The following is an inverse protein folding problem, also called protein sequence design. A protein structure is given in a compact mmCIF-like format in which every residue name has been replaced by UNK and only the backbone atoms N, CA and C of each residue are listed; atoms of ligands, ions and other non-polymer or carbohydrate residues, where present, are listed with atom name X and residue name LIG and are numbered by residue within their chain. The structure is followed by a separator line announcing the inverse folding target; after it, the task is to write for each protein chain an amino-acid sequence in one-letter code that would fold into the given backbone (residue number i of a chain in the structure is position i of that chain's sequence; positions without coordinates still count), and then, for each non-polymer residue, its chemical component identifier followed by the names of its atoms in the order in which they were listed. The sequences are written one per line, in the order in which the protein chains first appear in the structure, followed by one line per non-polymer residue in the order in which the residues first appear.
data_IF_761547769297
#
_entry.id   IF_761547769297
#
_cell.length_a   1.000
_cell.length_b   1.000
_cell.length_c   1.000
_cell.angle_alpha   90.00
_cell.angle_beta   90.00
_cell.angle_gamma   90.00
#
_symmetry.space_group_name_H-M   'P 1'
#
loop_
_entity.id
_entity.type
_entity.pdbx_description
1 polymer ?
#
# COMPACT_ATOMS: atom_id res chain seq x y z
N UNK A 1 33.68 -6.84 -16.71
CA UNK A 1 33.85 -7.52 -17.98
C UNK A 1 33.74 -8.75 -17.36
N UNK A 2 32.40 -9.53 -17.36
CA UNK A 2 31.93 -10.72 -17.03
C UNK A 2 32.53 -11.72 -18.05
N UNK A 3 33.00 -12.98 -17.62
CA UNK A 3 33.34 -13.89 -18.02
C UNK A 3 32.40 -15.21 -17.75
N UNK A 4 31.88 -15.65 -18.21
CA UNK A 4 30.70 -16.74 -17.99
C UNK A 4 31.91 -18.21 -17.95
N UNK A 5 31.67 -19.01 -17.46
CA UNK A 5 32.35 -20.24 -17.97
C UNK A 5 30.72 -21.35 -17.61
N UNK A 6 30.07 -22.09 -18.31
CA UNK A 6 28.88 -22.53 -18.12
C UNK A 6 29.48 -24.39 -17.95
N UNK A 7 30.24 -24.70 -17.82
CA UNK A 7 31.18 -25.83 -17.69
C UNK A 7 31.28 -26.50 -16.18
N UNK A 8 31.57 -25.31 -15.26
CA UNK A 8 31.73 -26.06 -13.84
C UNK A 8 30.23 -25.67 -12.65
N UNK A 9 29.72 -25.01 -13.33
CA UNK A 9 28.44 -24.30 -12.41
C UNK A 9 28.63 -23.52 -11.22
N UNK A 10 29.67 -23.07 -11.25
CA UNK A 10 30.03 -22.02 -9.42
C UNK A 10 29.69 -20.85 -10.31
N UNK A 11 29.33 -20.20 -9.29
CA UNK A 11 29.21 -18.75 -8.95
C UNK A 11 29.99 -17.83 -7.91
N UNK A 12 31.31 -17.81 -7.93
CA UNK A 12 31.97 -17.28 -6.56
C UNK A 12 31.41 -16.35 -6.52
N UNK A 13 30.35 -15.50 -5.97
CA UNK A 13 30.62 -14.07 -5.59
C UNK A 13 31.51 -13.59 -4.57
N UNK A 14 32.06 -12.90 -4.63
CA UNK A 14 33.32 -12.38 -4.04
C UNK A 14 32.39 -11.20 -3.73
N UNK A 15 32.71 -11.24 -1.62
CA UNK A 15 32.19 -10.19 -0.84
C UNK A 15 32.40 -9.23 -1.37
N UNK A 16 31.82 -7.46 -1.45
CA UNK A 16 31.86 -6.33 -1.45
C UNK A 16 32.84 -6.45 -0.03
N UNK A 17 33.98 -6.10 -0.40
CA UNK A 17 34.94 -5.70 0.59
C UNK A 17 34.36 -4.08 1.12
N UNK A 18 34.31 -4.56 2.53
CA UNK A 18 33.97 -3.49 3.89
C UNK A 18 34.74 -1.99 3.39
N UNK A 19 34.71 -1.44 2.53
CA UNK A 19 35.37 -0.04 2.68
C UNK A 19 34.56 0.68 1.04
N UNK A 20 33.54 0.50 0.42
CA UNK A 20 33.10 1.31 -0.66
C UNK A 20 32.10 1.39 -0.28
N UNK A 21 32.02 2.95 0.08
CA UNK A 21 31.20 3.96 0.54
C UNK A 21 30.22 3.93 -1.30
N UNK A 22 29.26 3.11 -0.78
CA UNK A 22 27.88 3.36 -2.21
C UNK A 22 28.04 4.68 -2.51
N UNK A 23 28.39 5.46 -3.97
CA UNK A 23 28.44 6.52 -4.54
C UNK A 23 26.98 7.37 -4.12
N UNK A 24 26.17 6.87 -3.83
CA UNK A 24 25.33 7.53 -2.83
C UNK A 24 24.77 7.93 -1.68
N UNK A 25 26.17 7.79 -0.79
CA UNK A 25 26.76 8.06 0.21
C UNK A 25 26.77 9.90 0.58
N UNK A 26 27.24 10.64 -0.63
CA UNK A 26 27.53 11.88 -0.69
C UNK A 26 26.49 12.56 -0.83
N UNK A 27 24.97 12.19 -1.85
CA UNK A 27 24.10 12.89 -2.09
C UNK A 27 23.15 13.37 -0.78
N UNK A 28 23.00 14.98 -0.68
CA UNK A 28 22.53 15.64 0.63
C UNK A 28 20.94 15.39 0.90
N UNK A 29 20.07 15.45 -0.74
CA UNK A 29 19.12 15.18 -0.74
C UNK A 29 18.70 14.00 -1.50
N UNK A 30 17.63 12.99 -1.14
CA UNK A 30 17.18 11.89 -2.40
C UNK A 30 16.01 12.85 -2.74
N UNK A 31 15.65 12.93 -3.71
CA UNK A 31 14.03 12.49 -3.93
C UNK A 31 13.43 11.50 -4.23
N UNK A 32 12.56 11.24 -3.27
CA UNK A 32 11.61 9.98 -3.00
C UNK A 32 10.93 10.03 -4.61
N UNK A 33 11.03 8.76 -5.26
CA UNK A 33 9.79 8.68 -6.37
C UNK A 33 8.97 7.56 -5.59
N UNK A 34 7.88 7.46 -6.22
CA UNK A 34 6.46 6.52 -5.69
C UNK A 34 7.15 5.23 -5.42
N UNK A 35 7.22 4.82 -6.60
CA UNK A 35 8.07 3.37 -6.62
C UNK A 35 8.70 2.98 -5.46
N UNK A 36 9.81 3.90 -4.87
CA UNK A 36 10.39 3.97 -4.12
C UNK A 36 10.13 3.61 -2.50
N UNK A 37 8.98 4.47 -2.26
CA UNK A 37 7.96 4.34 -1.61
C UNK A 37 7.02 2.85 -1.11
N UNK A 38 6.38 2.63 -2.53
CA UNK A 38 5.98 1.32 -2.59
C UNK A 38 6.88 0.19 -2.29
N UNK A 39 8.13 0.01 -2.81
CA UNK A 39 9.18 -0.48 -2.10
C UNK A 39 9.93 -0.69 -1.02
N UNK A 40 9.91 0.31 -0.39
CA UNK A 40 9.65 0.49 0.75
C UNK A 40 8.96 -0.59 2.04
N UNK A 41 7.62 -0.05 1.91
CA UNK A 41 6.63 -0.88 2.26
C UNK A 41 6.53 -2.66 2.04
N UNK A 42 6.90 -2.65 1.24
CA UNK A 42 6.79 -4.03 0.61
C UNK A 42 7.88 -4.84 1.54
N UNK A 43 8.77 -4.21 1.77
CA UNK A 43 10.29 -5.26 2.35
C UNK A 43 9.59 -4.96 3.93
N UNK A 44 9.39 -3.54 4.50
CA UNK A 44 9.25 -3.15 5.80
C UNK A 44 7.71 -3.19 6.48
N UNK A 45 7.75 -3.94 8.11
CA UNK A 45 6.98 -3.80 8.78
C UNK A 45 7.48 -3.79 9.72
N UNK A 46 6.64 -2.74 11.03
CA UNK A 46 6.93 -2.62 12.21
C UNK A 46 7.24 -3.86 13.38
N UNK A 47 8.94 -4.28 13.50
CA UNK A 47 9.50 -5.53 14.22
C UNK A 47 10.04 -6.33 13.43
N UNK A 48 9.26 -6.69 12.55
CA UNK A 48 8.83 -8.01 11.53
C UNK A 48 9.73 -8.45 10.65
N UNK A 49 10.57 -8.95 10.01
CA UNK A 49 11.37 -9.59 9.14
C UNK A 49 10.83 -10.09 7.93
N UNK A 50 10.54 -9.74 6.81
CA UNK A 50 9.79 -10.50 5.70
C UNK A 50 10.84 -11.69 5.01
N UNK A 51 9.72 -12.37 4.46
CA UNK A 51 10.38 -13.65 3.86
C UNK A 51 9.47 -13.39 2.22
N UNK A 52 10.53 -12.77 1.19
CA UNK A 52 10.13 -12.35 0.21
C UNK A 52 10.62 -13.13 -1.13
N UNK A 53 9.11 -12.98 -2.25
CA UNK A 53 9.36 -13.75 -3.16
C UNK A 53 8.18 -13.38 -4.17
N UNK A 54 8.58 -13.04 -5.82
CA UNK A 54 8.46 -12.60 -6.76
C UNK A 54 6.81 -11.50 -6.57
N UNK A 55 6.88 -10.69 -6.06
CA UNK A 55 6.66 -9.57 -5.71
C UNK A 55 5.71 -9.87 -4.16
N UNK A 56 5.72 -10.50 -3.74
CA UNK A 56 4.65 -10.92 -1.97
C UNK A 56 6.20 -10.87 -1.11
N UNK A 57 5.94 -10.08 0.12
CA UNK A 57 6.44 -9.68 1.35
C UNK A 57 5.72 -10.68 2.32
N UNK A 58 5.98 -12.10 3.16
CA UNK A 58 5.22 -12.68 3.93
C UNK A 58 5.95 -11.75 5.42
N UNK A 59 5.28 -11.47 6.80
CA UNK A 59 5.84 -10.99 8.00
C UNK A 59 5.01 -11.59 8.58
N UNK A 60 6.36 -12.39 9.62
CA UNK A 60 5.71 -13.51 10.97
C UNK A 60 6.47 -13.36 11.54
N UNK A 61 4.92 -13.24 13.02
CA UNK A 61 5.40 -12.49 14.40
C UNK A 61 4.61 -13.26 15.64
N UNK A 62 4.90 -14.44 16.34
CA UNK A 62 3.80 -14.42 17.67
C UNK A 62 2.61 -14.84 17.05
N UNK A 63 2.52 -15.70 16.13
CA UNK A 63 1.20 -16.21 15.46
C UNK A 63 0.70 -15.29 14.42
N UNK A 64 0.63 -14.05 14.38
CA UNK A 64 0.55 -13.12 13.45
C UNK A 64 1.16 -13.56 12.54
N UNK A 65 0.42 -13.57 10.91
CA UNK A 65 1.12 -13.13 9.57
C UNK A 65 0.36 -12.35 9.01
N UNK A 66 1.11 -12.08 8.04
CA UNK A 66 0.58 -10.65 7.30
C UNK A 66 1.58 -10.76 5.88
N UNK A 67 0.61 -10.76 5.06
CA UNK A 67 1.12 -11.01 3.52
C UNK A 67 1.06 -9.37 2.75
N UNK A 68 2.05 -8.87 2.01
CA UNK A 68 2.05 -8.01 1.21
C UNK A 68 2.33 -8.52 -0.20
N UNK A 69 1.23 -8.02 -1.08
CA UNK A 69 0.96 -7.99 -2.27
C UNK A 69 1.69 -6.57 -3.35
N UNK A 70 2.41 -7.10 -4.36
CA UNK A 70 2.49 -5.89 -4.73
C UNK A 70 1.44 -5.79 -6.48
N UNK A 71 0.98 -4.78 -6.49
CA UNK A 71 -0.28 -4.53 -7.23
C UNK A 71 0.08 -3.21 -8.52
N UNK A 72 1.39 -2.31 -8.02
CA UNK A 72 1.44 -1.52 -9.04
C UNK A 72 2.15 -2.01 -10.22
N UNK A 73 1.72 -1.41 -11.45
CA UNK A 73 1.74 -1.60 -12.34
C UNK A 73 1.64 -2.98 -12.87
N UNK A 74 0.73 -3.79 -12.87
CA UNK A 74 0.17 -5.15 -12.98
C UNK A 74 -1.15 -5.19 -13.20
N UNK A 75 -1.96 -5.69 -13.72
CA UNK A 75 -3.11 -6.91 -13.75
C UNK A 75 -4.38 -5.60 -12.21
N UNK A 76 -3.54 -6.39 -11.36
CA UNK A 76 -4.01 -5.43 -9.74
C UNK A 76 -4.50 -4.09 -10.16
N UNK A 77 -3.07 -3.40 -10.00
CA UNK A 77 -3.53 -1.84 -9.72
C UNK A 77 -4.73 -1.70 -11.27
N UNK A 78 -4.41 -2.05 -12.67
CA UNK A 78 -5.76 -1.52 -13.62
C UNK A 78 -6.93 -1.82 -13.00
N UNK A 79 -7.34 -3.27 -12.00
CA UNK A 79 -8.73 -3.22 -11.18
C UNK A 79 -8.73 -2.66 -10.31
N UNK A 80 -8.08 -2.21 -9.23
CA UNK A 80 -8.85 -2.32 -7.96
C UNK A 80 -8.19 -1.02 -7.89
N UNK A 81 -7.27 0.00 -8.68
CA UNK A 81 -6.43 1.15 -8.41
C UNK A 81 -5.49 1.30 -7.12
N UNK A 82 -5.14 0.51 -6.70
CA UNK A 82 -3.63 0.44 -5.81
C UNK A 82 -2.84 -0.68 -5.96
N UNK A 83 -1.54 0.45 -5.17
CA UNK A 83 -0.26 -0.09 -5.22
C UNK A 83 0.28 -1.22 -4.54
N UNK A 84 -0.17 -1.30 -3.48
CA UNK A 84 -0.16 -2.46 -2.41
C UNK A 84 -1.44 -3.29 -1.60
N UNK A 85 -1.63 -4.27 -1.37
CA UNK A 85 -2.40 -5.14 -1.04
C UNK A 85 -2.01 -6.18 -0.30
N UNK A 86 -2.41 -5.47 1.50
CA UNK A 86 -2.06 -6.22 3.08
C UNK A 86 -3.14 -7.17 2.94
N UNK A 87 -2.42 -8.40 3.38
CA UNK A 87 -4.08 -9.84 3.54
C UNK A 87 -3.32 -10.12 5.09
N UNK A 88 -4.19 -9.83 6.12
CA UNK A 88 -4.17 -10.31 7.34
C UNK A 88 -4.83 -11.51 7.22
N UNK A 89 -3.72 -12.65 7.66
CA UNK A 89 -4.38 -14.25 7.92
C UNK A 89 -5.06 -14.74 8.70
N UNK A 90 -5.33 -13.99 9.83
CA UNK A 90 -5.57 -14.78 11.14
C UNK A 90 -7.42 -13.87 10.98
N UNK A 91 -7.67 -12.58 10.55
CA UNK A 91 -8.77 -12.37 10.10
C UNK A 91 -9.56 -12.36 8.84
N UNK A 92 -8.59 -12.90 8.03
CA UNK A 92 -8.97 -12.82 7.06
C UNK A 92 -9.71 -11.32 5.99
N UNK A 93 -9.08 -10.69 6.10
CA UNK A 93 -9.12 -9.32 5.40
C UNK A 93 -7.78 -8.65 4.39
N UNK A 94 -8.52 -8.14 3.74
CA UNK A 94 -7.41 -7.34 3.48
C UNK A 94 -7.48 -5.97 3.26
N UNK A 95 -6.44 -4.92 3.55
CA UNK A 95 -6.40 -3.02 3.65
C UNK A 95 -5.40 -3.24 1.79
N UNK A 96 -5.80 -2.51 0.98
CA UNK A 96 -5.98 -2.11 -0.21
C UNK A 96 -5.23 -0.78 -0.10
N UNK A 97 -4.32 -0.29 -0.49
CA UNK A 97 -3.04 0.89 -0.46
C UNK A 97 -2.80 1.45 -1.39
N UNK A 98 -3.09 2.58 -2.09
CA UNK A 98 -2.70 3.67 -3.35
C UNK A 98 -1.82 4.46 -2.78
N UNK A 99 -0.93 4.68 -2.83
CA UNK A 99 0.64 5.65 -2.84
C UNK A 99 0.27 7.08 -3.61
N UNK A 100 0.26 8.02 -2.85
CA UNK A 100 0.86 9.66 -3.82
C UNK A 100 1.78 10.03 -2.95
N UNK A 101 2.74 10.70 -3.94
CA UNK A 101 4.07 11.65 -3.28
C UNK A 101 3.33 12.76 -3.22
N UNK A 102 3.53 13.28 -1.92
CA UNK A 102 3.24 14.93 -2.15
C UNK A 102 4.74 15.51 -2.22
N UNK A 103 4.37 17.03 -2.86
CA UNK A 103 5.52 17.90 -3.26
C UNK A 103 5.99 19.47 -1.97
N UNK A 104 6.90 19.60 -2.15
CA UNK A 104 7.52 20.59 -1.72
C UNK A 104 7.37 21.88 -2.46
N UNK A 105 6.00 23.17 -1.91
CA UNK A 105 5.65 24.54 -2.27
C UNK A 105 6.04 25.49 -1.67
N UNK A 106 7.16 25.82 -1.62
CA UNK A 106 7.19 26.82 -0.53
C UNK A 106 8.09 26.03 0.72
N UNK A 107 7.35 26.53 1.91
CA UNK A 107 6.95 26.00 2.87
C UNK A 107 6.42 25.09 3.76
N UNK A 108 5.86 24.46 2.55
CA UNK A 108 4.57 23.19 2.90
C UNK A 108 4.82 21.98 2.17
N UNK A 109 4.73 21.35 2.26
CA UNK A 109 4.36 19.77 2.18
C UNK A 109 3.13 19.74 1.80
N UNK A 110 2.60 19.74 0.36
CA UNK A 110 1.05 19.13 -0.16
C UNK A 110 1.22 17.74 -1.13
N UNK A 111 -0.32 17.58 -1.38
CA UNK A 111 -0.98 16.83 -2.43
C UNK A 111 -1.42 17.72 -3.17
N UNK A 112 -1.66 17.42 -4.42
CA UNK A 112 -2.32 18.28 -5.24
C UNK A 112 -2.98 16.80 -6.47
N UNK A 113 -4.08 16.88 -6.15
CA UNK A 113 -4.99 15.88 -7.08
C UNK A 113 -5.00 16.31 -8.46
N UNK A 114 -4.74 14.82 -9.18
CA UNK A 114 -4.79 14.46 -10.52
C UNK A 114 -5.58 14.27 -11.19
N UNK A 115 -5.67 14.15 -12.86
CA UNK A 115 -6.68 13.03 -13.62
C UNK A 115 -6.57 11.72 -12.86
N UNK A 116 -5.27 10.98 -12.81
CA UNK A 116 -4.77 9.95 -12.80
C UNK A 116 -5.15 9.22 -11.09
N UNK A 117 -5.22 10.16 -10.19
CA UNK A 117 -6.19 9.80 -8.98
C UNK A 117 -7.41 9.49 -8.68
N UNK A 118 -8.26 10.36 -9.25
CA UNK A 118 -9.45 10.39 -10.12
C UNK A 118 -9.84 8.99 -10.50
N UNK A 119 -9.23 8.81 -11.55
CA UNK A 119 -9.04 7.18 -12.02
C UNK A 119 -9.23 6.10 -11.21
N UNK A 120 -8.15 6.36 -10.46
CA UNK A 120 -7.96 5.50 -9.46
C UNK A 120 -8.96 5.36 -8.25
N UNK A 121 -9.48 6.51 -8.05
CA UNK A 121 -10.33 6.48 -7.29
C UNK A 121 -12.31 5.97 -7.95
N UNK A 122 -12.24 6.12 -8.59
CA UNK A 122 -13.55 5.37 -9.64
C UNK A 122 -13.35 3.83 -9.24
N UNK A 123 -12.00 2.93 -9.91
CA UNK A 123 -11.94 1.69 -9.46
C UNK A 123 -12.11 1.34 -8.53
N UNK A 124 -11.46 2.01 -7.54
CA UNK A 124 -12.09 1.73 -6.10
C UNK A 124 -13.13 1.82 -5.32
N UNK A 125 -14.12 2.47 -6.27
CA UNK A 125 -15.40 2.59 -5.66
C UNK A 125 -16.71 2.17 -6.26
N UNK A 126 -16.01 1.46 -7.76
CA UNK A 126 -16.48 0.85 -8.66
C UNK A 126 -16.41 -0.67 -7.85
N UNK A 127 -15.24 -1.23 -7.43
CA UNK A 127 -14.85 -2.31 -6.24
C UNK A 127 -15.46 -2.37 -5.32
N UNK A 128 -15.65 -1.35 -4.48
CA UNK A 128 -16.57 -1.24 -3.29
C UNK A 128 -17.67 -1.47 -3.50
N UNK A 129 -18.32 -0.72 -4.03
CA UNK A 129 -19.87 -1.30 -4.40
C UNK A 129 -20.39 -2.15 -4.99
N UNK A 130 -19.25 -3.02 -5.53
CA UNK A 130 -19.73 -4.24 -6.16
C UNK A 130 -19.81 -5.02 -5.01
N UNK A 131 -18.41 -5.05 -4.07
CA UNK A 131 -18.06 -6.18 -3.22
C UNK A 131 -18.40 -5.84 -1.97
N UNK A 132 -19.12 -4.92 -1.44
CA UNK A 132 -19.44 -4.37 -0.31
C UNK A 132 -20.22 -5.40 0.72
N UNK A 133 -20.17 -6.10 1.97
CA UNK A 133 -20.62 -7.23 2.32
C UNK A 133 -21.98 -6.41 2.95
N UNK A 134 -23.23 -6.44 3.07
CA UNK A 134 -24.49 -6.00 3.51
C UNK A 134 -24.39 -7.32 4.97
N UNK A 135 -23.60 -8.58 4.79
CA UNK A 135 -24.09 -9.47 5.05
C UNK A 135 -23.76 -8.92 7.22
N UNK A 136 -24.44 -9.79 8.23
CA UNK A 136 -24.47 -9.85 9.25
C UNK A 136 -23.69 -9.72 9.67
N UNK A 137 -22.72 -9.65 10.85
CA UNK A 137 -21.67 -10.04 11.40
C UNK A 137 -21.91 -11.37 12.27
N UNK A 138 -20.93 -12.41 12.13
CA UNK A 138 -20.98 -14.05 12.18
C UNK A 138 -20.34 -14.05 13.37
N UNK A 139 -19.18 -13.87 13.70
CA UNK A 139 -18.46 -13.25 14.51
C UNK A 139 -17.15 -12.60 15.07
N UNK A 140 -16.72 -13.14 16.38
CA UNK A 140 -16.02 -11.74 16.79
C UNK A 140 -14.29 -11.08 15.69
N UNK A 141 -14.46 -11.85 15.02
CA UNK A 141 -12.97 -11.72 13.69
C UNK A 141 -13.49 -11.51 12.79
N UNK A 142 -14.43 -11.05 12.86
CA UNK A 142 -15.85 -10.36 11.43
C UNK A 142 -15.48 -8.86 11.59
N UNK A 143 -16.22 -8.65 13.10
CA UNK A 143 -16.18 -7.38 13.19
C UNK A 143 -15.04 -6.31 13.12
N UNK A 144 -15.16 -5.02 12.55
CA UNK A 144 -14.62 -3.89 11.76
C UNK A 144 -14.76 -3.13 12.20
N UNK A 145 -14.10 -1.82 12.81
CA UNK A 145 -14.42 -0.30 12.77
C UNK A 145 -14.48 0.26 11.35
N UNK A 146 -14.08 -0.50 10.45
CA UNK A 146 -14.37 0.27 9.19
C UNK A 146 -13.75 -1.01 8.17
N UNK A 147 -15.06 -1.38 7.28
CA UNK A 147 -15.11 -2.60 6.42
C UNK A 147 -14.68 -2.35 4.84
N UNK A 148 -14.12 -0.91 4.72
CA UNK A 148 -14.11 -0.33 3.40
C UNK A 148 -13.07 -0.98 2.63
N UNK A 149 -11.94 -1.25 3.56
CA UNK A 149 -10.58 -2.08 2.85
C UNK A 149 -9.52 -0.97 2.38
N UNK A 150 -10.31 -0.15 1.50
CA UNK A 150 -9.41 0.94 0.65
C UNK A 150 -8.51 2.54 1.41
N UNK A 151 -7.63 2.56 1.14
CA UNK A 151 -6.68 3.69 1.53
C UNK A 151 -5.66 4.37 0.87
N UNK A 152 -5.90 5.90 0.78
CA UNK A 152 -4.67 6.38 0.10
C UNK A 152 -3.62 7.04 0.80
N UNK A 153 -2.54 6.46 1.15
CA UNK A 153 -1.19 6.69 1.93
C UNK A 153 -0.57 8.13 0.91
N UNK A 154 -0.72 9.60 1.37
CA UNK A 154 0.49 10.55 1.02
C UNK A 154 1.50 10.00 1.53
N UNK A 155 2.78 9.94 1.24
CA UNK A 155 3.61 10.59 1.16
C UNK A 155 4.84 11.33 1.32
N UNK A 156 5.51 12.78 1.93
CA UNK A 156 6.56 13.55 1.89
C UNK A 156 7.10 12.72 0.89
N UNK A 157 7.63 13.90 0.13
CA UNK A 157 8.96 13.24 -0.98
C UNK A 157 10.23 13.36 -0.53
N UNK A 158 10.81 14.01 0.58
CA UNK A 158 11.45 13.81 1.67
C UNK A 158 11.52 12.85 2.96
N UNK A 159 12.45 12.62 3.46
CA UNK A 159 12.65 11.81 4.65
C UNK A 159 12.32 10.37 4.80
N UNK A 160 12.77 9.34 3.63
CA UNK A 160 13.29 8.24 3.52
C UNK A 160 14.51 7.98 4.54
N UNK A 161 14.18 7.09 5.88
CA UNK A 161 15.09 6.75 6.89
C UNK A 161 15.67 5.55 6.26
N UNK A 162 17.05 4.90 5.35
CA UNK A 162 16.93 3.45 4.67
C UNK A 162 17.50 2.26 5.75
N UNK A 163 17.20 2.85 7.09
CA UNK A 163 17.39 1.60 8.06
C UNK A 163 16.64 1.50 9.05
N UNK A 164 15.25 1.86 9.10
CA UNK A 164 13.98 2.51 10.35
C UNK A 164 13.42 0.80 10.20
N UNK A 165 13.24 -0.13 9.46
CA UNK A 165 12.57 -0.71 9.76
C UNK A 165 10.71 -0.79 9.89
N UNK A 166 10.34 0.39 9.98
CA UNK A 166 9.39 1.13 9.95
C UNK A 166 8.82 1.12 8.71
N UNK A 167 7.49 1.58 8.49
CA UNK A 167 6.96 1.95 7.50
C UNK A 167 7.40 3.45 6.85
N UNK A 168 7.45 3.64 5.70
CA UNK A 168 7.72 5.21 5.25
C UNK A 168 6.79 5.74 5.97
N UNK A 169 7.10 7.37 6.15
CA UNK A 169 6.42 8.38 6.63
C UNK A 169 5.32 8.83 6.26
N UNK A 170 4.52 8.99 6.33
CA UNK A 170 2.99 9.39 5.52
C UNK A 170 2.23 10.06 6.53
N UNK A 171 0.67 9.74 5.36
CA UNK A 171 -0.60 9.99 5.77
C UNK A 171 -1.58 9.02 5.34
N UNK A 172 -1.98 8.55 6.35
CA UNK A 172 -3.49 6.75 5.47
C UNK A 172 -4.82 7.92 5.83
N UNK A 173 -5.08 7.61 4.46
CA UNK A 173 -6.68 8.55 4.90
C UNK A 173 -7.39 7.14 3.61
N UNK A 174 -8.68 6.79 4.83
CA UNK A 174 -9.97 6.08 4.30
C UNK A 174 -10.47 6.79 2.67
N UNK A 175 -11.03 5.61 2.21
CA UNK A 175 -11.16 5.87 0.45
C UNK A 175 -12.55 7.08 0.72
N UNK A 176 -13.41 6.93 1.63
CA UNK A 176 -14.46 7.37 2.23
C UNK A 176 -14.18 9.40 2.57
N UNK A 177 -13.01 9.31 3.63
CA UNK A 177 -12.36 10.33 4.18
C UNK A 177 -11.21 11.34 2.92
N UNK A 178 -11.02 10.33 1.95
CA UNK A 178 -10.35 11.02 0.61
C UNK A 178 -11.75 11.46 -0.30
N UNK A 179 -12.62 11.19 -0.50
CA UNK A 179 -13.84 11.92 -1.08
C UNK A 179 -13.86 13.13 -0.49
N UNK A 180 -14.24 13.17 0.52
CA UNK A 180 -14.48 14.22 1.57
C UNK A 180 -13.53 15.37 1.08
N UNK A 181 -12.15 15.09 1.16
CA UNK A 181 -11.28 16.21 1.11
C UNK A 181 -10.93 16.23 -0.64
N UNK A 182 -11.46 15.66 -1.19
CA UNK A 182 -11.19 16.13 -2.49
C UNK A 182 -12.78 17.12 -2.94
N UNK A 183 -13.97 16.60 -2.26
CA UNK A 183 -15.46 17.19 -2.76
C UNK A 183 -14.97 18.95 -2.62
N UNK A 184 -16.74 19.44 -2.44
CA UNK A 184 -16.80 21.01 -2.07
C UNK A 184 -16.29 21.16 -0.84
N UNK A 185 -16.57 20.42 -0.26
CA UNK A 185 -16.77 21.11 1.66
C UNK A 185 -15.20 20.59 1.67
N UNK A 186 -13.97 20.14 1.10
CA UNK A 186 -12.41 20.05 1.30
C UNK A 186 -11.48 20.84 0.97
N UNK A 187 -10.18 20.88 2.02
CA UNK A 187 -9.23 21.56 1.73
C UNK A 187 -9.14 22.46 0.75
N UNK A 188 -9.17 23.68 0.74
CA UNK A 188 -8.69 24.24 -0.74
C UNK A 188 -7.64 25.16 -0.65
N UNK A 189 -6.51 25.24 -2.09
CA UNK A 189 -5.54 26.20 -1.61
C UNK A 189 -6.17 27.85 -1.57
N UNK A 190 -4.83 28.78 -1.67
CA UNK A 190 -5.54 29.99 -2.04
C UNK A 190 -5.97 30.55 -3.14
N UNK A 191 -5.94 30.05 -4.08
CA UNK A 191 -5.99 29.82 -5.50
C UNK A 191 -7.48 29.24 -5.28
N UNK A 192 -7.96 28.12 -4.55
CA UNK A 192 -9.08 27.93 -4.58
C UNK A 192 -9.41 26.68 -5.38
N UNK A 193 -8.02 25.81 -5.74
CA UNK A 193 -8.18 24.56 -6.19
C UNK A 193 -7.94 23.47 -4.94
N UNK A 194 -8.16 22.31 -5.14
CA UNK A 194 -7.90 20.86 -3.89
C UNK A 194 -6.41 20.82 -3.57
N UNK A 195 -6.25 20.99 -2.92
CA UNK A 195 -4.90 20.71 -1.74
C UNK A 195 -4.84 20.34 -0.95
N UNK A 196 -4.28 19.09 -0.30
CA UNK A 196 -4.10 17.92 0.66
C UNK A 196 -2.86 18.66 0.98
N UNK A 197 -2.71 18.81 3.23
CA UNK A 197 -2.04 19.23 3.77
C UNK A 197 -2.06 18.49 4.77
N UNK A 198 -0.91 18.05 5.90
CA UNK A 198 -1.10 17.73 6.94
C UNK A 198 -2.51 18.39 7.73
N UNK A 199 -2.53 19.49 8.03
CA UNK A 199 -3.07 20.25 8.66
C UNK A 199 -4.26 20.53 7.97
N UNK A 200 -4.60 20.58 6.80
CA UNK A 200 -6.07 19.61 6.01
C UNK A 200 -6.99 19.26 5.98
N UNK A 201 -6.18 18.33 6.44
CA UNK A 201 -6.49 16.33 6.33
C UNK A 201 -6.24 16.17 8.15
N UNK A 202 -6.17 16.26 9.07
CA UNK A 202 -6.19 16.39 10.22
C UNK A 202 -6.71 14.52 10.77
N UNK A 203 -7.20 13.99 10.35
CA UNK A 203 -8.24 12.97 11.02
C UNK A 203 -7.61 11.54 10.13
N UNK A 204 -6.35 11.73 9.57
CA UNK A 204 -5.46 10.78 9.11
C UNK A 204 -5.03 9.85 9.95
N UNK A 205 -4.63 8.72 9.86
CA UNK A 205 -4.11 7.66 10.37
C UNK A 205 -2.44 7.68 10.41
N UNK A 206 -1.64 7.79 11.17
CA UNK A 206 -0.25 7.68 11.39
C UNK A 206 -0.04 6.24 11.18
N UNK A 207 1.39 5.86 10.32
CA UNK A 207 2.24 4.84 10.15
C UNK A 207 1.55 3.40 11.61
N UNK A 208 1.85 3.87 12.81
CA UNK A 208 1.99 3.34 14.09
C UNK A 208 0.04 2.99 14.43
N UNK A 209 -0.72 3.89 13.95
CA UNK A 209 -2.04 3.77 14.18
C UNK A 209 -2.45 2.80 12.75
N UNK A 210 -2.29 3.08 11.35
CA UNK A 210 -2.09 2.05 10.43
C UNK A 210 -1.66 0.17 10.76
N UNK A 211 -0.92 0.05 11.18
CA UNK A 211 -0.01 -1.12 11.70
C UNK A 211 -0.63 -1.64 12.90
N UNK A 212 -1.14 -0.90 13.69
CA UNK A 212 -1.81 -1.10 14.77
C UNK A 212 -3.33 -1.72 14.44
N UNK A 213 -3.94 -1.03 13.94
CA UNK A 213 -5.24 -1.33 13.01
C UNK A 213 -5.26 -2.83 12.21
N UNK A 214 -3.94 -2.67 11.10
CA UNK A 214 -3.90 -3.73 10.32
C UNK A 214 -3.81 -4.88 11.38
N UNK A 215 -3.29 -5.13 12.30
CA UNK A 215 -2.80 -5.93 12.87
C UNK A 215 -3.50 -6.77 13.90
N UNK A 216 -4.34 -6.00 14.44
CA UNK A 216 -5.49 -6.24 14.91
C UNK A 216 -6.93 -5.71 14.24
N UNK A 217 -7.03 -5.79 13.06
CA UNK A 217 -8.28 -6.53 12.13
C UNK A 217 -9.08 -5.69 12.59
N UNK A 218 -8.52 -3.83 12.76
CA UNK A 218 -9.46 -3.04 13.26
C UNK A 218 -10.26 -2.67 11.21
N UNK A 219 -9.64 -2.87 11.02
CA UNK A 219 -10.08 -1.73 9.65
C UNK A 219 -9.27 -3.06 8.32
N UNK A 220 -9.86 -2.81 7.42
CA UNK A 220 -10.11 -4.01 6.26
C UNK A 220 -11.17 -4.53 5.94
N UNK A 221 -10.77 -5.25 4.44
CA UNK A 221 -12.36 -5.67 3.83
C UNK A 221 -13.00 -7.23 4.64
N UNK A 222 -14.34 -7.48 4.43
CA UNK A 222 -15.16 -8.25 5.05
C UNK A 222 -15.69 -9.36 4.42
N UNK A 223 -16.19 -10.10 4.32
CA UNK A 223 -17.26 -10.97 3.75
C UNK A 223 -16.88 -11.35 2.52
N UNK A 224 -18.02 -11.18 1.47
CA UNK A 224 -17.73 -11.42 0.15
C UNK A 224 -16.74 -10.14 -0.42
N UNK A 225 -16.19 -8.99 0.03
CA UNK A 225 -15.45 -8.30 -0.22
C UNK A 225 -13.77 -9.06 0.01
N UNK A 226 -13.36 -9.58 0.49
CA UNK A 226 -12.57 -10.51 1.28
C UNK A 226 -12.31 -11.60 0.23
N UNK A 227 -13.32 -12.44 -0.10
CA UNK A 227 -13.43 -13.57 -1.00
C UNK A 227 -12.88 -12.87 -2.43
N UNK A 228 -13.86 -12.15 -2.68
CA UNK A 228 -13.37 -11.28 -4.15
C UNK A 228 -12.03 -10.83 -4.40
N UNK A 229 -11.66 -10.42 -3.15
CA UNK A 229 -9.93 -10.39 -3.28
C UNK A 229 -9.65 -10.84 -3.49
N UNK A 230 -9.63 -11.95 -2.59
CA UNK A 230 -8.40 -13.48 -2.04
C UNK A 230 -8.48 -13.92 -3.80
N UNK A 231 -10.01 -14.26 -4.39
CA UNK A 231 -9.95 -15.37 -5.99
C UNK A 231 -8.90 -14.11 -6.37
N UNK A 232 -9.52 -12.92 -6.97
CA UNK A 232 -8.63 -12.24 -7.91
C UNK A 232 -6.94 -12.09 -7.89
N UNK A 233 -6.36 -12.10 -6.75
CA UNK A 233 -4.96 -12.51 -6.24
C UNK A 233 -4.87 -13.36 -6.95
N UNK A 234 -5.33 -14.69 -6.48
CA UNK A 234 -5.29 -16.01 -6.70
C UNK A 234 -4.88 -16.01 -8.33
N UNK A 235 -6.50 -16.10 -9.22
CA UNK A 235 -6.65 -15.69 -10.85
C UNK A 235 -5.36 -14.96 -11.24
N UNK A 236 -4.64 -13.71 -10.55
CA UNK A 236 -3.14 -13.02 -11.38
C UNK A 236 -2.19 -13.61 -11.10
N UNK A 237 -1.68 -14.63 -9.92
CA UNK A 237 -0.66 -15.29 -10.06
C UNK A 237 -0.67 -16.48 -10.81
N UNK A 238 -2.21 -17.01 -11.14
CA UNK A 238 -2.44 -18.43 -11.97
C UNK A 238 -2.11 -18.09 -13.29
N UNK A 239 -2.46 -17.01 -13.43
CA UNK A 239 -2.47 -16.58 -15.17
C UNK A 239 -2.08 -15.14 -15.71
N UNK A 240 -1.36 -14.42 -15.01
CA UNK A 240 -1.20 -12.81 -15.20
C UNK A 240 -2.58 -11.89 -15.05
N UNK A 241 -3.69 -12.38 -14.93
CA UNK A 241 -4.97 -11.76 -15.07
C UNK A 241 -5.72 -11.30 -13.92
N UNK A 242 -5.85 -10.26 -13.18
CA UNK A 242 -6.70 -9.76 -12.16
C UNK A 242 -8.44 -9.91 -11.97
N UNK A 243 -8.98 -10.97 -12.36
CA UNK A 243 -10.34 -11.25 -12.69
C UNK A 243 -11.42 -10.71 -11.59
N UNK A 244 -12.59 -10.28 -11.68
CA UNK A 244 -13.30 -9.56 -11.17
C UNK A 244 -14.64 -11.22 -11.35
N UNK A 245 -14.40 -12.35 -9.84
CA UNK A 245 -15.40 -12.89 -10.50
C UNK A 245 -16.38 -12.23 -8.85
N UNK A 246 -17.75 -12.04 -9.34
CA UNK A 246 -18.88 -11.62 -8.54
C UNK A 246 -19.52 -13.01 -7.76
N UNK A 247 -19.54 -13.30 -6.38
CA UNK A 247 -19.68 -14.17 -6.12
C UNK A 247 -21.64 -13.98 -5.56
N UNK A 248 -22.50 -13.91 -6.18
CA UNK A 248 -23.90 -14.20 -4.97
C UNK A 248 -23.95 -15.16 -4.33
N UNK A 249 -23.87 -14.69 -2.84
CA UNK A 249 -24.02 -15.78 -1.98
C UNK A 249 -25.77 -15.91 -1.55
N UNK A 250 -25.93 -17.40 -2.08
CA UNK A 250 -27.83 -17.02 -2.02
C UNK A 250 -28.03 -17.19 0.22
#
# INVERSE_FOLDING_TARGET
MEQINETEATATLTNLESGQSAFLTGIPQRYLQEESAIQHDLFNWPGMTPMHQAGVSIFEQGGRRLQVNYANRNDLEHTLGVDLIYYNEPYELFVLVQYKLMREEGDRVLYRPDAQLAQELVRMDDFYNLTRSAAAIRSHNEYRLSDDGFMVKLVPNKGLRPASGELIKGMYVPREYMHFLLGPNGPKGPQGGSQITFEGAPRYLTNSQFAASVNAGWIGSRGVQSQTVRNMIQSFYETGKALVVAYESE
#
